data_IF_762956898729
#
_entry.id   IF_762956898729
#
_cell.length_a   1.000
_cell.length_b   1.000
_cell.length_c   1.000
_cell.angle_alpha   90.00
_cell.angle_beta   90.00
_cell.angle_gamma   90.00
#
_symmetry.space_group_name_H-M   'P 1'
#
loop_
_entity.id
_entity.type
_entity.pdbx_description
1 polymer ?
#
# COMPACT_ATOMS: atom_id res chain seq x y z
N UNK A 1 4.76 8.63 -9.63
CA UNK A 1 3.54 9.02 -10.16
C UNK A 1 2.74 9.67 -8.84
N UNK A 2 1.60 10.26 -9.62
CA UNK A 2 0.88 10.96 -8.44
C UNK A 2 0.25 10.04 -6.99
N UNK A 3 -0.43 10.63 -6.46
CA UNK A 3 -1.30 9.85 -5.28
C UNK A 3 -2.17 9.19 -6.04
N UNK A 4 -3.14 10.21 -6.92
CA UNK A 4 -4.45 9.40 -7.24
C UNK A 4 -4.53 7.97 -8.43
N UNK A 5 -2.86 7.99 -8.79
CA UNK A 5 -2.36 6.81 -9.56
C UNK A 5 -2.53 5.37 -8.88
N UNK A 6 -1.09 5.80 -7.23
CA UNK A 6 -1.01 4.95 -6.54
C UNK A 6 -2.37 4.21 -5.50
N UNK A 7 -3.28 5.08 -5.55
CA UNK A 7 -4.46 4.60 -4.58
C UNK A 7 -5.50 3.58 -6.07
N UNK A 8 -5.46 4.38 -7.38
CA UNK A 8 -5.91 3.41 -8.54
C UNK A 8 -5.37 1.68 -8.67
N UNK A 9 -3.64 2.33 -8.45
CA UNK A 9 -2.60 0.76 -8.65
C UNK A 9 -3.62 -0.22 -7.01
N UNK A 10 -3.51 0.19 -6.18
CA UNK A 10 -3.88 -0.39 -5.00
C UNK A 10 -5.15 -0.94 -5.16
N UNK A 11 -6.34 -0.03 -5.50
CA UNK A 11 -7.39 -0.90 -6.22
C UNK A 11 -7.29 -2.18 -6.98
N UNK A 12 -6.70 -2.11 -8.07
CA UNK A 12 -6.27 -3.27 -8.88
C UNK A 12 -5.67 -4.60 -8.37
N UNK A 13 -5.07 -4.24 -6.96
CA UNK A 13 -4.54 -5.49 -6.02
C UNK A 13 -2.71 -5.27 -6.47
N UNK A 14 -2.50 -3.62 -6.99
CA UNK A 14 -0.84 -3.76 -7.02
C UNK A 14 -0.26 -3.36 -5.63
N UNK A 15 1.16 -3.89 -5.59
CA UNK A 15 1.57 -2.96 -4.20
C UNK A 15 1.98 -1.71 -4.71
N UNK A 16 1.78 -0.49 -3.84
CA UNK A 16 2.92 0.68 -4.46
C UNK A 16 3.99 1.32 -3.50
N UNK A 17 5.00 2.08 -3.70
CA UNK A 17 5.90 2.43 -2.82
C UNK A 17 5.98 3.81 -3.27
N UNK A 18 6.85 4.77 -2.59
CA UNK A 18 7.32 5.98 -2.92
C UNK A 18 8.91 6.06 -2.93
N UNK A 19 9.65 6.76 -3.77
CA UNK A 19 10.98 6.75 -3.82
C UNK A 19 11.57 6.97 -2.68
N UNK A 20 11.56 8.34 -1.87
CA UNK A 20 11.66 8.82 -0.62
C UNK A 20 11.70 7.90 0.43
N UNK A 21 10.45 6.83 0.45
CA UNK A 21 10.76 5.88 1.49
C UNK A 21 11.62 4.84 1.19
N UNK A 22 12.70 4.91 0.17
CA UNK A 22 14.58 4.20 0.30
C UNK A 22 13.94 2.73 0.95
N UNK A 23 12.70 1.68 0.46
CA UNK A 23 12.57 0.50 0.61
C UNK A 23 11.75 0.53 1.58
N UNK A 24 11.45 1.17 3.03
CA UNK A 24 11.71 1.13 4.00
C UNK A 24 9.59 1.00 4.34
N UNK A 25 9.08 1.67 3.03
CA UNK A 25 7.79 1.40 3.57
C UNK A 25 7.11 0.72 1.80
N UNK A 26 5.70 -0.26 2.53
CA UNK A 26 4.95 -0.81 1.10
C UNK A 26 3.22 -0.51 1.86
N UNK A 27 3.03 -0.36 0.80
CA UNK A 27 1.65 0.20 0.50
C UNK A 27 0.96 -1.31 0.09
N UNK A 28 -0.22 -2.06 1.00
CA UNK A 28 -1.13 -2.77 0.18
C UNK A 28 -2.46 -2.36 0.74
N UNK A 29 -3.28 -2.84 -0.76
CA UNK A 29 -4.89 -3.11 -0.04
C UNK A 29 -4.93 -4.06 0.52
N UNK A 30 -6.12 -4.18 1.61
CA UNK A 30 -6.20 -5.63 2.12
C UNK A 30 -8.07 -5.31 1.78
N UNK A 31 -8.03 -6.37 1.20
CA UNK A 31 -9.57 -7.05 1.02
C UNK A 31 -10.32 -7.91 2.06
N UNK A 32 -10.94 -8.04 3.62
CA UNK A 32 -11.54 -8.90 4.27
C UNK A 32 -11.35 -10.22 3.66
N UNK A 33 -11.07 -11.20 4.57
CA UNK A 33 -11.69 -13.04 4.24
C UNK A 33 -11.65 -13.60 5.92
N UNK A 34 -11.77 -14.41 5.99
CA UNK A 34 -12.30 -15.37 6.97
C UNK A 34 -11.41 -15.02 8.76
N UNK A 35 -10.03 -14.74 8.25
CA UNK A 35 -9.05 -14.20 9.12
C UNK A 35 -9.03 -13.04 9.16
N UNK A 36 -9.34 -12.55 8.80
CA UNK A 36 -9.37 -10.85 8.58
C UNK A 36 -10.11 -10.53 9.86
N UNK A 37 -8.93 -9.32 10.90
CA UNK A 37 -9.92 -8.73 11.88
C UNK A 37 -10.76 -7.36 11.48
N UNK A 38 -10.85 -6.49 10.38
CA UNK A 38 -11.30 -5.98 10.17
C UNK A 38 -12.15 -6.49 9.20
N UNK A 39 -13.50 -5.54 8.84
CA UNK A 39 -14.77 -5.87 8.09
C UNK A 39 -14.80 -5.22 6.76
N UNK A 40 -13.90 -4.05 6.50
CA UNK A 40 -14.34 -3.23 5.41
C UNK A 40 -13.26 -3.31 4.57
N UNK A 41 -12.57 -3.11 3.44
CA UNK A 41 -11.59 -3.03 2.80
C UNK A 41 -10.34 -1.92 3.13
N UNK A 42 -9.23 -1.75 3.42
CA UNK A 42 -8.83 -1.05 4.13
C UNK A 42 -6.81 -0.89 3.53
N UNK A 43 -6.24 0.08 3.42
CA UNK A 43 -4.76 0.49 3.16
C UNK A 43 -3.75 0.36 4.66
N UNK A 44 -3.17 -0.47 4.54
CA UNK A 44 -1.97 -0.72 5.35
C UNK A 44 -0.76 -0.59 4.66
N UNK A 45 0.44 -0.21 5.65
CA UNK A 45 1.90 -0.02 5.50
C UNK A 45 2.34 -1.43 5.85
N UNK A 46 3.24 -2.17 5.08
CA UNK A 46 4.20 -2.62 5.52
C UNK A 46 5.50 -2.01 6.16
N UNK A 47 6.04 -2.34 6.98
CA UNK A 47 7.52 -1.56 7.38
C UNK A 47 8.30 -2.20 6.84
N UNK A 48 9.63 -1.61 7.48
CA UNK A 48 10.99 -2.13 6.85
C UNK A 48 11.15 -3.00 7.66
N UNK A 49 10.68 -3.55 9.19
CA UNK A 49 10.65 -4.73 9.92
C UNK A 49 9.39 -5.93 9.51
N UNK A 50 8.90 -5.57 8.72
CA UNK A 50 7.87 -6.11 8.22
C UNK A 50 6.78 -6.33 9.11
N UNK A 51 6.51 -5.41 9.92
CA UNK A 51 5.25 -5.18 11.00
C UNK A 51 4.11 -4.59 9.77
N UNK A 52 2.89 -4.78 9.76
CA UNK A 52 1.56 -4.42 9.08
C UNK A 52 0.47 -3.73 9.78
N UNK A 53 1.13 -1.59 9.51
CA UNK A 53 -0.01 -1.22 10.33
C UNK A 53 -0.87 -0.88 9.66
N UNK A 54 -1.73 -0.31 9.96
CA UNK A 54 -3.04 0.33 9.40
C UNK A 54 -2.57 2.02 8.77
N UNK A 55 -3.09 2.08 7.33
CA UNK A 55 -2.06 2.87 7.28
C UNK A 55 -3.30 4.55 6.55
N UNK A 56 -2.98 5.47 6.67
CA UNK A 56 -3.76 7.00 6.66
C UNK A 56 -2.47 7.77 5.78
N UNK A 57 -2.77 8.36 4.24
CA UNK A 57 -1.77 9.44 3.30
C UNK A 57 -2.08 10.24 4.72
N UNK A 58 -0.67 11.27 4.52
CA UNK A 58 -0.58 11.94 5.12
C UNK A 58 -1.04 13.70 3.83
N UNK A 59 -0.66 14.93 4.29
CA UNK A 59 -0.81 16.13 3.37
C UNK A 59 0.68 15.95 2.40
N UNK A 60 1.54 15.20 2.62
CA UNK A 60 2.77 14.90 1.58
C UNK A 60 2.78 14.21 1.19
N UNK A 61 2.44 12.63 1.19
CA UNK A 61 1.64 11.52 0.76
C UNK A 61 0.46 12.08 -0.67
N UNK A 62 -0.34 13.00 -0.29
CA UNK A 62 -1.25 12.86 -1.15
C UNK A 62 -0.58 14.22 -2.21
N UNK A 63 0.21 15.01 -1.68
CA UNK A 63 1.05 15.70 -2.91
C UNK A 63 2.35 15.04 -3.14
N UNK A 64 2.63 14.02 -3.28
CA UNK A 64 3.99 13.33 -3.81
C UNK A 64 3.59 12.86 -5.29
N UNK A 65 4.52 12.86 -6.03
CA UNK A 65 4.82 12.58 -7.29
C UNK A 65 5.62 11.21 -7.53
N UNK A 66 6.06 10.75 -6.46
CA UNK A 66 7.25 9.56 -6.70
C UNK A 66 7.02 8.23 -6.23
N UNK A 67 5.29 8.00 -6.55
CA UNK A 67 5.03 7.11 -6.07
C UNK A 67 5.20 6.18 -7.57
N UNK A 68 5.45 4.95 -7.09
CA UNK A 68 5.73 3.49 -8.24
C UNK A 68 4.83 2.05 -7.37
N UNK A 69 4.62 1.29 -8.25
CA UNK A 69 4.11 -0.48 -8.52
C UNK A 69 5.50 -1.01 -8.15
N UNK A 70 5.24 -1.60 -7.11
CA UNK A 70 5.64 -3.08 -6.92
C UNK A 70 5.37 -4.31 -7.28
N UNK A 71 5.80 -4.90 -8.48
CA UNK A 71 5.35 -5.93 -9.06
C UNK A 71 5.70 -7.43 -7.78
N UNK A 72 5.28 -7.29 -7.24
CA UNK A 72 5.39 -8.51 -6.14
C UNK A 72 4.62 -9.84 -6.76
N UNK A 73 5.30 -11.31 -6.85
CA UNK A 73 4.35 -12.59 -7.29
C UNK A 73 3.52 -12.67 -6.54
N UNK A 74 2.05 -13.02 -6.70
CA UNK A 74 1.18 -12.80 -6.64
C UNK A 74 1.22 -14.24 -5.74
N UNK A 75 1.19 -13.38 -4.22
CA UNK A 75 0.66 -14.64 -3.54
C UNK A 75 -0.22 -15.79 -3.77
N UNK A 76 -0.44 -16.99 -3.42
CA UNK A 76 -1.72 -18.05 -3.73
C UNK A 76 -2.52 -17.24 -2.68
N UNK A 77 -3.79 -17.12 -2.99
CA UNK A 77 -4.53 -16.63 -2.15
C UNK A 77 -4.84 -18.02 -1.55
#
# INVERSE_FOLDING_TARGET
MDYSFALHALQLGHAVARIDWDGDGLLQLQLPDEDSKMTLPYVYITTANGERVPWSPSQADLLADDWYTIDLPLAPF
#
